data_IF_793263061862
#
_entry.id   IF_793263061862
#
_cell.length_a   1.000
_cell.length_b   1.000
_cell.length_c   1.000
_cell.angle_alpha   90.00
_cell.angle_beta   90.00
_cell.angle_gamma   90.00
#
_symmetry.space_group_name_H-M   'P 1'
#
loop_
_entity.id
_entity.type
_entity.pdbx_description
1 polymer ?
#
# COMPACT_ATOMS: atom_id res chain seq x y z
N UNK A 1 23.00 -31.91 12.59
CA UNK A 1 22.42 -30.86 13.57
C UNK A 1 22.17 -30.11 12.81
N UNK A 2 21.19 -29.93 11.48
CA UNK A 2 21.04 -28.63 10.77
C UNK A 2 19.44 -28.37 10.18
N UNK A 3 18.52 -29.72 11.15
CA UNK A 3 17.33 -29.46 10.58
C UNK A 3 16.42 -28.14 11.72
N UNK A 4 16.93 -28.05 12.50
CA UNK A 4 16.55 -26.45 13.91
C UNK A 4 16.75 -25.71 13.51
N UNK A 5 17.76 -25.67 12.93
CA UNK A 5 18.48 -23.98 11.76
C UNK A 5 17.23 -23.79 10.71
N UNK A 6 16.81 -24.59 9.80
CA UNK A 6 16.38 -24.48 8.85
C UNK A 6 14.97 -24.20 8.82
N UNK A 7 14.62 -24.87 9.94
CA UNK A 7 12.99 -24.86 10.62
C UNK A 7 12.15 -23.43 11.61
N UNK A 8 14.01 -22.81 12.31
CA UNK A 8 14.11 -21.41 12.83
C UNK A 8 13.86 -20.70 11.74
N UNK A 9 14.31 -20.27 10.91
CA UNK A 9 14.73 -19.60 9.59
C UNK A 9 13.36 -19.16 8.71
N UNK A 10 12.75 -20.65 8.73
CA UNK A 10 11.58 -20.65 7.91
C UNK A 10 10.37 -20.00 8.86
N UNK A 11 10.08 -20.17 10.07
CA UNK A 11 9.50 -19.96 10.88
C UNK A 11 9.88 -17.94 11.16
N UNK A 12 11.51 -17.50 10.95
CA UNK A 12 11.16 -15.86 10.94
C UNK A 12 10.95 -15.25 9.90
N UNK A 13 10.81 -16.34 8.61
CA UNK A 13 10.47 -15.68 7.31
C UNK A 13 9.02 -15.18 7.12
N UNK A 14 8.69 -16.41 8.07
CA UNK A 14 6.93 -17.18 8.17
C UNK A 14 6.34 -15.36 8.82
N UNK A 15 7.15 -15.09 9.71
CA UNK A 15 6.16 -14.31 10.76
C UNK A 15 6.82 -12.70 9.82
N UNK A 16 7.71 -12.35 9.22
CA UNK A 16 8.13 -11.12 8.90
C UNK A 16 6.90 -11.07 7.40
N UNK A 17 6.62 -12.05 6.91
CA UNK A 17 5.32 -12.29 5.46
C UNK A 17 4.37 -11.93 5.81
N UNK A 18 3.83 -12.25 7.31
CA UNK A 18 2.52 -12.23 7.83
C UNK A 18 2.39 -10.85 8.41
N UNK A 19 3.45 -10.25 8.75
CA UNK A 19 3.61 -8.81 9.26
C UNK A 19 3.66 -7.82 8.13
N UNK A 20 4.03 -8.00 7.02
CA UNK A 20 3.84 -7.16 5.77
C UNK A 20 2.57 -7.39 5.59
N UNK A 21 2.25 -8.54 5.45
CA UNK A 21 0.88 -8.96 4.71
C UNK A 21 -0.09 -7.85 5.65
N UNK A 22 -0.13 -7.75 6.92
CA UNK A 22 -1.29 -6.59 7.90
C UNK A 22 -1.22 -5.76 7.11
N UNK A 23 0.56 -5.15 7.00
CA UNK A 23 0.57 -4.07 6.67
C UNK A 23 0.15 -3.28 5.31
N UNK A 24 0.46 -4.32 4.49
CA UNK A 24 -0.29 -3.77 3.17
C UNK A 24 -1.71 -4.00 3.32
N UNK A 25 -2.54 -4.84 3.99
CA UNK A 25 -3.77 -4.61 4.32
C UNK A 25 -4.22 -3.42 4.51
N UNK A 26 -3.31 -3.15 5.62
CA UNK A 26 -3.68 -1.51 6.49
C UNK A 26 -3.69 -0.65 5.60
N UNK A 27 -2.79 -0.39 4.65
CA UNK A 27 -2.68 0.66 3.84
C UNK A 27 -3.65 0.84 2.81
N UNK A 28 -4.30 -0.66 2.17
CA UNK A 28 -5.28 -0.26 1.46
C UNK A 28 -6.44 -0.01 1.86
N UNK A 29 -6.74 -0.64 3.15
CA UNK A 29 -8.20 -0.08 3.70
C UNK A 29 -8.01 1.48 4.31
N UNK A 30 -6.58 1.89 4.66
CA UNK A 30 -6.63 3.42 4.92
C UNK A 30 -7.07 4.32 3.35
N UNK A 31 -6.15 3.94 2.98
CA UNK A 31 -6.51 4.64 1.42
C UNK A 31 -7.93 4.75 0.97
N UNK A 32 -8.64 3.48 0.95
CA UNK A 32 -9.76 3.28 0.26
C UNK A 32 -10.96 4.14 1.75
N UNK A 33 -10.75 4.14 2.46
CA UNK A 33 -10.99 4.73 3.71
C UNK A 33 -10.88 6.59 3.69
N UNK A 34 -10.00 6.83 2.44
CA UNK A 34 -10.22 8.49 2.63
C UNK A 34 -9.97 8.49 0.96
N UNK A 35 -9.58 8.19 0.00
CA UNK A 35 -9.65 8.22 -1.42
C UNK A 35 -11.25 8.14 -1.82
N UNK A 36 -12.05 6.88 -1.07
CA UNK A 36 -13.54 7.04 -1.35
C UNK A 36 -14.20 7.73 -1.58
N UNK A 37 -14.07 8.38 -0.12
CA UNK A 37 -14.64 9.94 0.18
C UNK A 37 -14.76 10.99 -0.13
N UNK A 38 -13.06 11.14 -0.68
CA UNK A 38 -13.07 11.99 -1.30
C UNK A 38 -13.46 12.22 -3.23
N UNK A 39 -13.26 11.27 -3.52
CA UNK A 39 -13.74 10.93 -4.80
C UNK A 39 -15.37 10.86 -4.89
N UNK A 40 -16.22 10.68 -3.84
CA UNK A 40 -17.54 10.23 -3.37
C UNK A 40 -18.43 12.12 -3.33
N UNK A 41 -17.43 12.80 -2.59
CA UNK A 41 -17.76 14.10 -2.52
C UNK A 41 -17.78 15.39 -3.61
N UNK A 42 -17.08 14.99 -3.94
CA UNK A 42 -16.19 15.33 -5.84
C UNK A 42 -17.58 15.05 -6.56
N UNK A 43 -17.96 14.14 -6.49
CA UNK A 43 -19.13 13.32 -7.47
C UNK A 43 -20.60 13.82 -7.12
N UNK A 44 -20.77 14.14 -5.63
CA UNK A 44 -22.20 14.77 -5.35
C UNK A 44 -21.87 15.94 -5.13
N UNK A 45 -20.63 16.91 -5.21
CA UNK A 45 -20.68 18.26 -5.44
C UNK A 45 -20.62 18.84 -6.82
N UNK A 46 -20.11 17.79 -7.96
CA UNK A 46 -20.07 18.13 -9.70
C UNK A 46 -21.62 18.34 -9.94
N UNK A 47 -22.20 16.84 -9.52
CA UNK A 47 -23.59 15.80 -10.14
C UNK A 47 -24.38 15.82 -9.28
N UNK A 48 -24.56 16.38 -8.15
CA UNK A 48 -25.98 16.23 -7.40
C UNK A 48 -26.11 17.73 -6.86
N UNK A 49 -25.01 18.50 -6.69
CA UNK A 49 -25.58 19.57 -6.27
C UNK A 49 -24.89 20.88 -7.64
N UNK A 50 -24.54 20.90 -8.67
CA UNK A 50 -23.87 21.61 -9.50
C UNK A 50 -23.64 22.56 -9.53
N UNK A 51 -22.23 22.29 -8.39
CA UNK A 51 -21.38 23.86 -7.63
C UNK A 51 -20.33 23.50 -8.69
N UNK A 52 -20.33 22.73 -9.72
CA UNK A 52 -19.05 22.63 -10.63
C UNK A 52 -19.53 22.15 -11.90
N UNK A 53 -19.38 23.20 -13.09
CA UNK A 53 -19.52 22.60 -14.75
C UNK A 53 -19.03 21.29 -14.90
N UNK A 54 -19.83 19.93 -15.48
CA UNK A 54 -19.38 18.80 -14.97
C UNK A 54 -18.17 18.62 -16.01
N UNK A 55 -18.20 19.41 -17.18
CA UNK A 55 -17.14 19.23 -18.12
C UNK A 55 -15.45 19.52 -17.58
N UNK A 56 -15.48 20.60 -16.73
CA UNK A 56 -14.05 21.06 -16.10
C UNK A 56 -14.01 19.92 -14.48
N UNK A 57 -15.46 19.50 -13.97
CA UNK A 57 -15.64 19.03 -12.64
C UNK A 57 -14.85 17.75 -13.03
N UNK A 58 -15.18 16.55 -14.14
CA UNK A 58 -14.45 15.56 -14.27
C UNK A 58 -12.56 15.45 -14.50
N UNK A 59 -12.42 17.07 -14.74
CA UNK A 59 -10.68 16.73 -14.45
C UNK A 59 -10.18 17.00 -12.77
N UNK A 60 -10.92 17.29 -12.38
CA UNK A 60 -10.76 17.52 -11.13
C UNK A 60 -11.08 15.81 -10.44
N UNK A 61 -11.50 15.32 -10.74
CA UNK A 61 -11.97 13.79 -10.34
C UNK A 61 -11.04 12.82 -10.93
N UNK A 62 -10.56 13.17 -11.94
CA UNK A 62 -9.52 12.09 -12.50
C UNK A 62 -7.83 12.53 -11.86
N UNK A 63 -7.83 14.34 -12.10
CA UNK A 63 -6.74 14.78 -11.10
C UNK A 63 -6.29 14.01 -9.70
N UNK A 64 -7.09 13.33 -8.89
CA UNK A 64 -7.82 13.36 -7.25
C UNK A 64 -7.05 11.44 -7.62
N UNK A 65 -7.97 11.07 -8.09
CA UNK A 65 -7.73 9.44 -9.18
C UNK A 65 -5.95 9.09 -9.14
N UNK A 66 -5.70 9.89 -10.09
CA UNK A 66 -3.89 10.10 -10.67
C UNK A 66 -3.16 10.13 -9.37
N UNK A 67 -3.34 11.36 -8.38
CA UNK A 67 -2.43 11.67 -7.56
C UNK A 67 -2.85 10.56 -6.96
N UNK A 68 -4.11 10.26 -6.06
CA UNK A 68 -4.19 8.86 -5.00
C UNK A 68 -3.25 7.78 -5.21
N UNK A 69 -3.67 7.33 -6.81
CA UNK A 69 -3.08 5.91 -7.06
C UNK A 69 -1.51 6.46 -7.36
N UNK A 70 -1.08 7.44 -7.77
CA UNK A 70 0.48 7.40 -7.65
C UNK A 70 1.36 7.06 -6.36
N UNK A 71 0.37 8.37 -5.27
CA UNK A 71 0.50 7.96 -3.70
C UNK A 71 0.63 6.70 -3.57
N UNK A 72 -0.46 5.86 -3.73
CA UNK A 72 -0.70 4.27 -3.29
C UNK A 72 0.43 3.37 -3.93
N UNK A 73 0.86 3.37 -5.43
CA UNK A 73 1.93 2.87 -6.07
C UNK A 73 3.35 3.18 -5.42
N UNK A 74 3.53 4.14 -4.81
CA UNK A 74 4.88 4.57 -4.35
C UNK A 74 5.16 4.01 -3.13
N UNK A 75 3.85 4.58 -2.33
CA UNK A 75 4.07 3.56 -0.98
C UNK A 75 4.28 2.10 -0.69
N UNK A 76 3.48 1.25 -1.93
CA UNK A 76 3.26 -0.25 -2.18
C UNK A 76 4.48 -0.64 -2.43
N UNK A 77 5.41 0.58 -3.20
CA UNK A 77 7.18 0.15 -3.80
C UNK A 77 7.80 -0.15 -2.52
N UNK A 78 7.43 0.98 -1.80
CA UNK A 78 8.07 0.72 -0.42
C UNK A 78 7.73 0.12 0.48
N UNK A 79 6.91 -0.86 0.58
CA UNK A 79 6.91 -1.96 1.30
C UNK A 79 7.18 -3.11 0.95
N UNK A 80 7.15 -3.03 -0.25
CA UNK A 80 7.88 -4.50 -1.06
C UNK A 80 8.93 -4.16 -0.67
N UNK A 81 10.26 -3.40 -1.16
CA UNK A 81 11.18 -3.82 -1.12
C UNK A 81 11.29 -3.78 0.75
N UNK A 82 10.92 -2.67 1.60
CA UNK A 82 11.40 -3.35 3.07
C UNK A 82 10.88 -5.11 3.43
N UNK A 83 10.30 -5.43 2.48
CA UNK A 83 9.56 -6.63 2.94
C UNK A 83 11.12 -7.26 2.24
N UNK A 84 11.29 -7.37 0.99
CA UNK A 84 12.22 -7.86 0.19
C UNK A 84 13.80 -7.35 1.34
N UNK A 85 14.06 -6.60 1.85
CA UNK A 85 15.22 -6.22 3.08
C UNK A 85 15.28 -7.11 4.33
N UNK A 86 13.73 -7.13 5.08
CA UNK A 86 13.72 -8.07 6.07
C UNK A 86 13.57 -9.62 5.82
N UNK A 87 12.83 -9.93 4.62
CA UNK A 87 12.98 -11.23 4.21
C UNK A 87 14.84 -11.90 4.10
N UNK A 88 16.08 -11.19 3.67
CA UNK A 88 16.90 -11.59 3.50
C UNK A 88 17.47 -11.40 4.74
N UNK A 89 17.78 -10.14 5.22
CA UNK A 89 17.71 -10.27 6.92
C UNK A 89 17.60 -11.26 7.39
N UNK A 90 16.25 -12.14 8.01
CA UNK A 90 15.65 -13.16 8.80
C UNK A 90 16.30 -14.57 7.76
N UNK A 91 17.36 -14.64 6.76
CA UNK A 91 17.52 -15.83 6.14
C UNK A 91 18.91 -15.84 6.49
N UNK A 92 19.49 -14.74 7.58
CA UNK A 92 20.94 -14.17 7.82
C UNK A 92 21.78 -13.92 6.53
N UNK A 93 21.62 -13.29 5.66
CA UNK A 93 21.85 -12.90 4.52
C UNK A 93 22.49 -10.97 5.38
N UNK A 94 23.49 -11.03 6.12
CA UNK A 94 23.95 -9.56 6.66
C UNK A 94 24.92 -9.33 5.26
N UNK A 95 24.64 -7.88 4.96
CA UNK A 95 25.41 -7.35 3.84
C UNK A 95 26.57 -6.88 4.53
N UNK A 96 27.52 -6.94 6.00
CA UNK A 96 28.20 -6.37 6.85
C UNK A 96 29.16 -7.50 7.18
N UNK A 97 29.10 -8.80 6.76
CA UNK A 97 29.89 -10.07 7.31
C UNK A 97 29.88 -11.10 5.74
#
# INVERSE_FOLDING_TARGET
MSYAGESSIEARVRAVNADFGRRQTRLFVTFALIEGPVLLLLVVAIYGFELIDPEIGIWFIVAVAVVGGFLLSTLLVRLVQARVRAVAQAKGENPLF
#
